data_IF_536915186198
#
_entry.id   IF_536915186198
#
_cell.length_a   1.000
_cell.length_b   1.000
_cell.length_c   1.000
_cell.angle_alpha   90.00
_cell.angle_beta   90.00
_cell.angle_gamma   90.00
#
_symmetry.space_group_name_H-M   'P 1'
#
loop_
_entity.id
_entity.type
_entity.pdbx_description
1 polymer ?
#
# COMPACT_ATOMS: atom_id res chain seq x y z
N UNK A 1 -11.37 11.19 4.05
CA UNK A 1 -10.55 10.31 3.28
C UNK A 1 -10.60 9.07 4.54
N UNK A 2 -9.82 8.25 3.27
CA UNK A 2 -9.87 6.85 4.10
C UNK A 2 -8.90 6.55 4.95
N UNK A 3 -7.78 7.19 5.37
CA UNK A 3 -6.97 7.37 6.51
C UNK A 3 -8.15 8.04 7.58
N UNK A 4 -8.93 8.18 7.53
CA UNK A 4 -10.10 9.10 8.33
C UNK A 4 -10.91 7.95 8.76
N UNK A 5 -11.17 6.92 8.13
CA UNK A 5 -12.40 5.60 8.18
C UNK A 5 -11.57 4.80 8.40
N UNK A 6 -10.63 4.79 8.55
CA UNK A 6 -9.39 3.98 9.52
C UNK A 6 -9.34 4.44 10.85
N UNK A 7 -9.02 5.40 11.06
CA UNK A 7 -8.49 5.75 12.14
C UNK A 7 -9.81 5.88 13.41
N UNK A 8 -11.51 5.96 12.43
CA UNK A 8 -12.15 5.20 13.45
C UNK A 8 -12.24 4.15 13.76
N UNK A 9 -11.86 2.97 13.25
CA UNK A 9 -12.48 2.05 13.41
C UNK A 9 -11.16 0.88 13.90
N UNK A 10 -10.19 1.17 13.46
CA UNK A 10 -8.61 0.47 13.96
C UNK A 10 -7.83 1.08 15.01
N UNK A 11 -7.40 0.68 15.91
CA UNK A 11 -6.20 1.30 16.91
C UNK A 11 -5.29 2.10 15.90
N UNK A 12 -4.77 3.43 16.60
CA UNK A 12 -3.97 4.15 15.44
C UNK A 12 -2.79 3.60 15.12
N UNK A 13 -2.02 2.61 15.89
CA UNK A 13 -0.99 2.11 15.13
C UNK A 13 -0.79 0.87 13.40
N UNK A 14 -2.44 0.86 13.68
CA UNK A 14 -3.02 -0.05 12.54
C UNK A 14 -3.59 0.64 11.19
N UNK A 15 -3.37 2.10 11.75
CA UNK A 15 -3.86 3.42 10.72
C UNK A 15 -2.80 3.23 9.23
N UNK A 16 -2.64 3.42 7.83
CA UNK A 16 -1.74 2.99 7.36
C UNK A 16 -1.09 4.72 7.12
N UNK A 17 0.12 4.33 7.42
CA UNK A 17 1.03 5.77 6.92
C UNK A 17 0.65 6.39 5.60
N UNK A 18 0.82 6.00 4.21
CA UNK A 18 0.60 5.38 2.91
C UNK A 18 -0.06 4.97 2.09
N UNK A 19 -1.17 5.32 1.65
CA UNK A 19 -2.10 4.33 0.98
C UNK A 19 -1.92 5.07 -0.35
N UNK A 20 -1.88 3.89 -1.73
CA UNK A 20 -1.34 4.22 -2.54
C UNK A 20 -2.69 3.34 -3.44
N UNK A 21 -3.52 4.32 -4.69
CA UNK A 21 -4.42 3.06 -5.51
C UNK A 21 -3.44 2.91 -6.57
N UNK A 22 -3.34 1.32 -6.90
CA UNK A 22 -2.82 0.72 -8.43
C UNK A 22 -4.31 0.58 -9.59
N UNK A 23 -3.99 0.31 -10.63
CA UNK A 23 -4.49 -0.51 -11.61
C UNK A 23 -4.97 -1.51 -11.57
N UNK A 24 -3.72 -2.48 -11.41
CA UNK A 24 -3.75 -4.09 -10.85
C UNK A 24 -3.01 -4.21 -9.29
N UNK A 25 -3.47 -5.68 -9.14
CA UNK A 25 -2.66 -6.36 -7.48
C UNK A 25 -2.25 -7.62 -8.37
N UNK A 26 -0.59 -7.23 -7.96
CA UNK A 26 0.36 -8.42 -8.34
C UNK A 26 0.22 -9.85 -7.88
N UNK A 27 -0.67 -10.79 -9.24
CA UNK A 27 -1.28 -11.74 -8.82
C UNK A 27 0.07 -12.55 -9.30
N UNK A 28 0.13 -14.00 -9.22
CA UNK A 28 0.86 -15.47 -9.38
C UNK A 28 -0.43 -15.87 -10.76
N UNK A 29 0.17 -17.03 -11.19
CA UNK A 29 -0.52 -17.75 -12.26
C UNK A 29 -1.76 -17.86 -11.79
N UNK A 30 -1.73 -18.61 -10.44
CA UNK A 30 -2.61 -19.12 -9.85
C UNK A 30 -3.65 -18.06 -8.93
N UNK A 31 -3.80 -16.98 -9.47
CA UNK A 31 -4.23 -15.74 -9.09
C UNK A 31 -3.89 -15.73 -7.59
N UNK A 32 -3.26 -15.99 -6.80
CA UNK A 32 -2.46 -15.83 -5.35
C UNK A 32 -1.88 -14.03 -5.73
N UNK A 33 -1.99 -13.49 -4.49
CA UNK A 33 -1.27 -12.18 -4.34
C UNK A 33 0.84 -12.42 -3.92
N UNK A 34 1.00 -11.72 -4.54
CA UNK A 34 2.91 -12.07 -4.89
C UNK A 34 3.07 -10.78 -3.43
N UNK A 35 2.98 -10.85 -2.25
CA UNK A 35 3.46 -10.08 -1.14
C UNK A 35 4.77 -8.91 -1.83
N UNK A 36 6.14 -9.84 -2.16
CA UNK A 36 7.43 -9.60 -2.35
C UNK A 36 7.26 -8.47 -3.28
N UNK A 37 6.29 -8.89 -4.34
CA UNK A 37 6.68 -7.65 -5.19
C UNK A 37 5.13 -6.62 -5.07
N UNK A 38 4.65 -6.39 -3.78
CA UNK A 38 4.19 -5.46 -2.93
C UNK A 38 5.26 -4.50 -2.65
N UNK A 39 6.38 -4.84 -1.61
CA UNK A 39 7.31 -4.29 -1.24
C UNK A 39 7.90 -3.43 -2.42
N UNK A 40 8.36 -4.10 -3.13
CA UNK A 40 9.00 -3.81 -4.31
C UNK A 40 8.34 -2.49 -5.02
N UNK A 41 7.11 -2.48 -4.86
CA UNK A 41 6.17 -1.42 -6.04
C UNK A 41 5.76 -0.28 -4.56
N UNK A 42 5.94 -0.39 -3.70
CA UNK A 42 5.87 0.56 -2.48
C UNK A 42 7.04 1.05 -2.13
N UNK A 43 8.40 0.35 -2.35
CA UNK A 43 9.64 1.17 -1.87
C UNK A 43 9.78 2.15 -2.85
N UNK A 44 9.77 1.82 -4.35
CA UNK A 44 9.82 2.32 -5.69
C UNK A 44 9.17 4.16 -5.67
N UNK A 45 7.24 3.47 -4.83
CA UNK A 45 6.63 4.90 -4.76
C UNK A 45 7.06 5.79 -3.79
N UNK A 46 7.94 5.58 -2.87
CA UNK A 46 7.81 6.21 -1.72
C UNK A 46 9.15 6.70 -2.30
N UNK A 47 10.18 6.26 -2.85
CA UNK A 47 11.24 6.99 -3.32
C UNK A 47 10.98 7.93 -4.65
N UNK A 48 10.33 8.28 -4.98
CA UNK A 48 9.20 8.77 -6.61
C UNK A 48 8.57 10.20 -5.40
N UNK A 49 8.46 9.72 -4.16
CA UNK A 49 7.29 11.10 -3.59
C UNK A 49 8.21 11.93 -2.58
N UNK A 50 9.69 12.21 -2.37
CA UNK A 50 11.01 12.36 -2.12
C UNK A 50 11.71 13.44 -2.90
N UNK A 51 11.66 13.86 -3.60
CA UNK A 51 12.82 14.72 -3.88
C UNK A 51 13.61 15.13 -2.75
N UNK A 52 15.20 14.53 -3.24
CA UNK A 52 16.10 14.91 -2.08
C UNK A 52 16.65 15.95 -2.58
#
# INVERSE_FOLDING_TARGET
SIRAFCAERLAGYKVPDAIAVVAEMPRGAMGKLLRPRLVDAATDAVSRSTPR
#
